data_IF_121324069498
#
_entry.id   IF_121324069498
#
_cell.length_a   1.000
_cell.length_b   1.000
_cell.length_c   1.000
_cell.angle_alpha   90.00
_cell.angle_beta   90.00
_cell.angle_gamma   90.00
#
_symmetry.space_group_name_H-M   'P 1'
#
loop_
_entity.id
_entity.type
_entity.pdbx_description
1 polymer ?
#
# COMPACT_ATOMS: atom_id res chain seq x y z
N UNK A 1 3.70 22.22 -36.98
CA UNK A 1 3.10 20.78 -37.42
C UNK A 1 1.81 20.69 -35.90
N UNK A 2 0.81 20.80 -36.24
CA UNK A 2 -0.71 20.85 -35.41
C UNK A 2 -0.23 19.29 -35.26
N UNK A 3 0.01 19.22 -33.81
CA UNK A 3 -0.34 17.91 -33.25
C UNK A 3 -2.44 17.82 -33.25
N UNK A 4 -2.81 16.60 -33.62
CA UNK A 4 -4.13 16.55 -33.61
C UNK A 4 -4.37 16.77 -32.02
N UNK A 5 -5.25 17.35 -31.65
CA UNK A 5 -6.47 17.78 -30.96
C UNK A 5 -6.93 16.27 -29.81
N UNK A 6 -6.66 15.40 -30.58
CA UNK A 6 -7.42 14.08 -29.88
C UNK A 6 -6.17 13.65 -28.53
N UNK A 7 -5.86 14.67 -27.80
CA UNK A 7 -4.96 14.34 -26.77
C UNK A 7 -4.86 12.78 -25.91
N UNK A 8 -4.70 11.83 -26.55
CA UNK A 8 -4.50 11.01 -26.17
C UNK A 8 -3.12 10.65 -26.10
N UNK A 9 -2.25 10.08 -25.07
CA UNK A 9 -0.89 10.25 -24.79
C UNK A 9 -1.02 8.64 -24.36
N UNK A 10 0.06 8.13 -25.40
CA UNK A 10 0.57 6.62 -24.76
C UNK A 10 0.88 6.27 -22.72
N UNK A 11 0.23 5.20 -22.24
CA UNK A 11 0.51 5.39 -20.91
C UNK A 11 1.97 4.44 -21.29
N UNK A 12 3.27 4.55 -20.75
CA UNK A 12 4.11 3.38 -20.27
C UNK A 12 4.27 3.58 -18.61
N UNK A 13 4.09 1.88 -18.63
CA UNK A 13 4.38 1.78 -17.10
C UNK A 13 6.48 1.10 -17.44
N UNK A 14 7.33 1.73 -16.85
CA UNK A 14 8.45 1.19 -16.62
C UNK A 14 8.58 0.53 -15.60
N UNK A 15 9.78 -0.45 -15.98
CA UNK A 15 10.15 -1.12 -14.63
C UNK A 15 10.25 -0.91 -13.54
N UNK A 16 10.69 0.55 -13.45
CA UNK A 16 11.15 1.25 -11.84
C UNK A 16 9.69 1.34 -11.37
N UNK A 17 8.48 0.49 -11.28
CA UNK A 17 7.20 0.95 -10.75
C UNK A 17 6.68 1.81 -11.31
N UNK A 18 7.01 2.98 -12.22
CA UNK A 18 6.12 4.08 -12.61
C UNK A 18 4.99 4.10 -13.28
N UNK A 19 3.75 4.03 -13.09
CA UNK A 19 2.81 4.75 -14.34
C UNK A 19 3.28 5.91 -14.64
N UNK A 20 3.61 6.00 -15.85
CA UNK A 20 3.66 7.82 -15.77
C UNK A 20 2.58 7.58 -17.36
N UNK A 21 1.45 8.66 -17.02
CA UNK A 21 0.43 9.15 -17.84
C UNK A 21 0.82 10.45 -18.41
N UNK A 22 0.55 9.99 -19.75
CA UNK A 22 0.30 11.38 -20.76
C UNK A 22 -0.82 11.51 -20.16
N UNK A 23 -1.13 13.19 -21.39
CA UNK A 23 -2.17 13.89 -21.15
C UNK A 23 -3.56 12.91 -21.76
N UNK A 24 -4.65 13.12 -21.36
CA UNK A 24 -5.82 13.02 -20.95
C UNK A 24 -6.55 14.19 -22.16
N UNK A 25 -7.20 14.41 -22.95
CA UNK A 25 -7.00 15.23 -23.97
C UNK A 25 -7.83 16.68 -22.95
N UNK A 26 -7.03 17.63 -22.83
CA UNK A 26 -7.32 18.89 -22.55
C UNK A 26 -6.91 19.67 -21.30
N UNK A 27 -6.46 19.46 -20.25
CA UNK A 27 -6.40 20.08 -19.22
C UNK A 27 -5.24 19.79 -18.18
N UNK A 28 -4.41 19.96 -18.14
CA UNK A 28 -3.50 19.79 -16.83
C UNK A 28 -3.11 18.31 -15.99
N UNK A 29 -2.33 17.85 -16.35
CA UNK A 29 -1.61 17.06 -15.77
C UNK A 29 -0.87 17.62 -14.51
N UNK A 30 -1.12 17.50 -13.27
CA UNK A 30 0.15 17.81 -12.43
C UNK A 30 0.64 16.47 -11.22
N UNK A 31 1.98 16.32 -12.02
CA UNK A 31 2.91 15.11 -11.19
C UNK A 31 3.04 16.00 -9.97
N UNK A 32 2.85 15.33 -8.41
CA UNK A 32 3.34 15.82 -7.09
C UNK A 32 3.44 14.59 -6.50
N UNK A 33 4.61 14.36 -6.15
CA UNK A 33 5.33 13.46 -4.89
C UNK A 33 5.02 12.01 -5.30
N UNK A 34 5.01 11.65 -6.65
CA UNK A 34 4.63 9.98 -7.36
C UNK A 34 3.24 10.30 -6.83
N UNK A 35 2.26 10.99 -6.87
CA UNK A 35 0.60 11.21 -7.51
C UNK A 35 0.30 12.09 -9.00
N UNK A 36 -0.29 11.27 -9.20
CA UNK A 36 -0.72 11.04 -10.12
C UNK A 36 -2.35 11.94 -10.08
N UNK A 37 -2.60 13.22 -10.51
CA UNK A 37 -4.06 13.74 -10.92
C UNK A 37 -4.31 13.88 -12.28
N UNK A 38 -5.24 13.09 -12.68
CA UNK A 38 -5.89 12.77 -14.26
C UNK A 38 -7.41 13.91 -14.26
N UNK A 39 -7.70 14.95 -14.74
CA UNK A 39 -8.63 15.59 -15.00
C UNK A 39 -9.06 15.10 -16.12
N UNK A 40 -10.20 14.77 -16.10
CA UNK A 40 -11.15 14.37 -17.01
C UNK A 40 -11.78 15.62 -17.97
N UNK A 41 -11.91 15.07 -18.85
CA UNK A 41 -13.00 16.46 -19.72
C UNK A 41 -14.02 16.38 -18.66
N UNK A 42 -14.73 18.02 -18.73
CA UNK A 42 -15.51 18.34 -18.17
C UNK A 42 -15.67 18.60 -16.56
N UNK A 43 -14.42 18.68 -16.23
CA UNK A 43 -13.96 18.67 -14.60
C UNK A 43 -14.13 17.48 -13.78
N UNK A 44 -14.17 16.26 -13.66
CA UNK A 44 -14.65 15.72 -13.16
C UNK A 44 -12.82 14.84 -12.70
N UNK A 45 -11.96 15.07 -11.91
CA UNK A 45 -10.98 14.58 -11.40
C UNK A 45 -11.38 13.16 -10.76
N UNK A 46 -10.52 12.17 -11.70
CA UNK A 46 -10.49 10.66 -10.89
C UNK A 46 -9.79 10.90 -9.23
N UNK A 47 -10.29 10.01 -8.74
CA UNK A 47 -9.57 10.12 -7.07
C UNK A 47 -8.44 9.75 -7.43
N UNK A 48 -7.20 9.93 -6.71
CA UNK A 48 -6.12 9.46 -6.67
C UNK A 48 -6.19 8.38 -5.39
N UNK A 49 -5.41 7.18 -6.15
CA UNK A 49 -5.68 5.88 -5.38
C UNK A 49 -6.17 4.29 -6.15
N UNK A 50 -6.66 4.74 -7.63
CA UNK A 50 -7.17 3.63 -8.49
C UNK A 50 -7.25 3.87 -9.45
N UNK A 51 -6.44 2.67 -10.52
CA UNK A 51 -6.47 2.93 -11.95
C UNK A 51 -6.89 1.14 -11.84
N UNK A 52 -8.27 0.79 -12.78
CA UNK A 52 -8.39 -0.33 -13.64
C UNK A 52 -8.81 -1.46 -12.34
N UNK A 53 -9.11 -0.56 -11.06
CA UNK A 53 -9.41 -1.91 -9.45
C UNK A 53 -7.75 -1.68 -9.03
N UNK A 54 -6.81 -1.24 -8.89
CA UNK A 54 -5.43 -1.09 -8.86
C UNK A 54 -4.85 -0.07 -8.22
N UNK A 55 -4.63 -0.55 -7.12
CA UNK A 55 -3.79 0.66 -6.25
C UNK A 55 -2.97 1.38 -6.64
N UNK A 56 -2.66 2.94 -7.03
CA UNK A 56 -1.88 3.75 -7.03
C UNK A 56 -0.41 4.00 -6.67
N UNK A 57 -0.73 3.79 -5.10
CA UNK A 57 0.37 4.14 -4.19
C UNK A 57 0.40 2.95 -3.14
N UNK A 58 1.73 2.82 -2.58
CA UNK A 58 2.12 1.79 -1.64
C UNK A 58 1.34 2.02 -0.40
N UNK A 59 1.06 1.65 0.49
CA UNK A 59 -0.03 2.02 1.60
C UNK A 59 0.38 0.84 2.32
N UNK A 60 0.15 1.09 3.87
CA UNK A 60 -0.05 0.57 5.19
C UNK A 60 -1.05 1.30 6.33
N UNK A 61 -2.18 0.68 5.96
CA UNK A 61 -3.21 1.23 7.06
C UNK A 61 -3.03 0.97 8.38
N UNK A 62 -3.83 1.42 9.08
CA UNK A 62 -3.91 0.80 10.78
C UNK A 62 -4.99 -0.20 10.57
N UNK A 63 -4.35 -0.79 11.70
CA UNK A 63 -4.94 -2.37 12.06
C UNK A 63 -6.08 -2.11 12.74
N UNK A 64 -7.42 -3.15 12.31
CA UNK A 64 -8.40 -2.91 12.84
C UNK A 64 -9.05 -4.17 13.25
N UNK A 65 -9.40 -4.46 14.48
CA UNK A 65 -10.20 -2.88 15.32
C UNK A 65 -8.55 -2.99 16.06
N UNK A 66 -8.60 -1.95 16.39
CA UNK A 66 -7.25 -1.44 17.29
C UNK A 66 -7.87 -0.45 18.33
N UNK A 67 -7.55 -0.44 19.70
CA UNK A 67 -6.81 -1.67 20.38
C UNK A 67 -7.60 -3.12 19.96
N UNK A 68 -7.08 -4.24 19.65
CA UNK A 68 -7.43 -5.66 19.65
C UNK A 68 -7.69 -7.15 20.70
N UNK A 69 -8.35 -7.92 20.61
CA UNK A 69 -8.29 -8.76 21.39
C UNK A 69 -9.13 -10.15 20.14
N UNK A 70 -8.26 -11.20 20.64
CA UNK A 70 -6.90 -11.29 20.38
C UNK A 70 -6.06 -11.25 19.18
N UNK A 71 -7.00 -10.65 18.44
CA UNK A 71 -7.07 -10.39 16.34
C UNK A 71 -7.41 -9.33 15.99
N UNK A 72 -6.51 -8.72 14.52
CA UNK A 72 -6.93 -7.85 14.64
C UNK A 72 -6.62 -8.21 12.98
N UNK A 73 -6.93 -7.36 11.85
CA UNK A 73 -6.65 -7.11 10.24
C UNK A 73 -5.45 -6.36 9.81
N UNK A 74 -4.50 -6.26 9.21
CA UNK A 74 -3.54 -5.60 9.13
C UNK A 74 -3.77 -5.14 6.99
N UNK A 75 -4.24 -3.86 6.48
CA UNK A 75 -4.16 -3.89 5.02
C UNK A 75 -3.15 -3.00 4.80
N UNK A 76 -3.02 -3.48 3.71
CA UNK A 76 -1.79 -3.03 2.72
C UNK A 76 -2.24 -2.94 1.19
N UNK A 77 -1.50 -1.87 0.37
CA UNK A 77 -1.62 -1.55 -0.99
C UNK A 77 -0.28 -1.75 -1.45
N UNK A 78 -0.65 -2.49 -3.05
CA UNK A 78 0.63 -2.68 -3.74
C UNK A 78 0.48 -2.25 -5.00
N UNK A 79 0.56 -1.08 -5.70
CA UNK A 79 0.84 -0.79 -6.94
C UNK A 79 1.52 -1.60 -8.14
N UNK A 80 2.31 -2.49 -7.51
CA UNK A 80 3.35 -3.28 -8.36
C UNK A 80 3.00 -4.39 -7.68
N UNK A 81 3.93 -5.79 -8.52
CA UNK A 81 4.16 -6.48 -8.24
C UNK A 81 5.67 -6.61 -7.44
N UNK A 82 5.90 -7.09 -5.94
CA UNK A 82 7.04 -6.71 -5.47
C UNK A 82 7.25 -7.67 -4.07
N UNK A 83 8.46 -8.07 -3.68
CA UNK A 83 8.36 -8.68 -2.65
C UNK A 83 8.32 -7.89 -1.71
N UNK A 84 7.55 -8.35 -0.19
CA UNK A 84 6.92 -7.99 0.60
C UNK A 84 7.51 -8.89 1.89
N UNK A 85 7.50 -7.90 2.35
CA UNK A 85 7.96 -8.15 4.25
C UNK A 85 7.13 -7.51 4.80
N UNK A 86 6.52 -8.19 6.15
CA UNK A 86 5.76 -8.12 7.00
C UNK A 86 5.71 -8.86 8.14
N UNK A 87 6.18 -7.55 9.27
CA UNK A 87 7.00 -8.05 10.27
C UNK A 87 6.22 -7.40 11.11
N UNK A 88 5.95 -8.63 12.55
CA UNK A 88 5.25 -8.08 13.97
C UNK A 88 6.60 -7.68 15.01
N UNK A 89 7.07 -6.51 15.80
CA UNK A 89 7.93 -6.56 16.27
C UNK A 89 7.42 -5.79 17.92
N UNK A 90 8.12 -6.67 18.90
CA UNK A 90 7.61 -5.70 20.05
C UNK A 90 8.14 -4.43 20.87
N UNK A 91 8.09 -3.72 21.96
CA UNK A 91 8.60 -2.35 21.98
C UNK A 91 10.42 -2.07 22.28
N UNK A 92 10.96 -3.49 22.37
CA UNK A 92 12.18 -3.79 22.28
C UNK A 92 13.03 -3.78 20.81
N UNK A 93 11.99 -3.77 20.25
CA UNK A 93 12.48 -4.03 18.67
C UNK A 93 13.19 -5.80 18.20
N UNK A 94 12.23 -6.29 19.17
CA UNK A 94 12.65 -7.98 18.97
C UNK A 94 11.61 -8.42 17.43
N UNK A 95 11.91 -8.78 16.78
CA UNK A 95 10.92 -10.12 16.40
C UNK A 95 9.84 -10.73 16.99
N UNK A 96 8.68 -10.70 16.85
CA UNK A 96 7.47 -11.61 17.05
C UNK A 96 7.09 -12.91 15.98
N UNK A 97 6.88 -12.14 14.84
CA UNK A 97 6.24 -12.80 13.70
C UNK A 97 6.66 -12.18 12.62
N UNK A 98 6.67 -13.35 11.42
CA UNK A 98 6.82 -12.71 9.78
C UNK A 98 5.30 -13.27 9.58
N UNK A 99 4.40 -12.02 9.21
CA UNK A 99 3.30 -12.46 8.74
C UNK A 99 3.52 -12.64 7.32
N UNK A 100 4.50 -12.08 6.35
CA UNK A 100 4.63 -12.15 4.91
C UNK A 100 5.62 -12.20 4.83
N UNK A 101 6.68 -13.25 3.81
CA UNK A 101 7.80 -13.09 3.23
C UNK A 101 7.81 -13.35 1.70
N UNK A 102 6.74 -12.62 0.62
CA UNK A 102 7.20 -12.85 -0.44
C UNK A 102 6.77 -12.46 -1.63
N UNK A 103 7.04 -12.90 -2.69
CA UNK A 103 6.37 -12.32 -4.15
C UNK A 103 5.08 -12.05 -3.63
N UNK A 104 4.53 -10.79 -4.17
CA UNK A 104 2.63 -10.47 -4.33
C UNK A 104 2.11 -9.89 -5.15
N UNK A 105 1.50 -9.92 -5.53
CA UNK A 105 0.65 -9.17 -6.77
C UNK A 105 0.50 -8.00 -6.26
N UNK A 106 0.15 -6.58 -7.29
CA UNK A 106 -0.21 -6.02 -7.10
C UNK A 106 -1.92 -5.75 -7.14
N UNK A 107 -2.24 -4.90 -5.99
CA UNK A 107 -3.29 -5.38 -5.04
C UNK A 107 -3.72 -4.85 -3.90
N UNK A 108 -4.92 -4.86 -3.35
CA UNK A 108 -5.11 -4.83 -2.02
C UNK A 108 -4.80 -5.60 -1.24
N UNK A 109 -4.18 -5.89 -0.45
CA UNK A 109 -3.81 -7.63 0.57
C UNK A 109 -4.66 -6.81 1.93
N UNK A 110 -5.30 -7.96 2.62
CA UNK A 110 -5.00 -8.10 3.99
C UNK A 110 -4.70 -9.23 4.88
N UNK A 111 -3.92 -9.22 6.08
CA UNK A 111 -3.09 -10.72 6.83
C UNK A 111 -3.77 -10.55 7.83
N UNK A 112 -4.23 -11.30 8.76
CA UNK A 112 -5.04 -11.39 9.97
C UNK A 112 -3.74 -11.95 10.76
N UNK A 113 -3.12 -11.26 12.25
CA UNK A 113 -2.65 -11.93 13.45
C UNK A 113 -3.21 -11.59 14.60
N UNK A 114 -3.34 -12.85 15.07
CA UNK A 114 -4.22 -13.68 15.96
C UNK A 114 -3.70 -12.99 17.83
N UNK A 115 -2.30 -12.54 17.71
CA UNK A 115 -1.93 -12.02 18.84
C UNK A 115 -0.47 -13.10 19.11
N UNK A 116 -0.26 -14.04 18.13
CA UNK A 116 0.44 -15.20 18.42
C UNK A 116 2.26 -14.89 17.62
N UNK A 117 2.87 -16.19 18.47
CA UNK A 117 4.21 -16.00 17.66
C UNK A 117 4.30 -17.01 16.43
N UNK A 118 5.09 -17.37 15.43
CA UNK A 118 5.65 -18.22 14.85
C UNK A 118 4.91 -19.92 15.18
N UNK A 119 5.54 -20.33 16.51
CA UNK A 119 5.19 -21.57 16.53
C UNK A 119 3.60 -21.71 17.54
N UNK A 120 2.81 -20.30 17.59
CA UNK A 120 1.08 -20.31 17.74
C UNK A 120 1.40 -20.05 19.44
N UNK A 121 2.60 -19.47 19.66
CA UNK A 121 1.87 -18.81 21.16
C UNK A 121 1.44 -17.64 21.68
N UNK A 122 0.47 -17.52 22.59
CA UNK A 122 -0.26 -16.02 22.70
C UNK A 122 0.91 -15.24 23.05
N UNK A 123 1.23 -13.95 22.76
CA UNK A 123 1.77 -13.26 22.97
C UNK A 123 0.74 -12.33 24.68
N UNK A 124 1.70 -11.38 25.53
CA UNK A 124 0.90 -10.78 26.29
C UNK A 124 0.17 -9.56 25.79
N UNK A 125 -0.12 -8.86 26.38
CA UNK A 125 -1.17 -7.61 26.48
C UNK A 125 -0.01 -7.08 26.07
N UNK A 126 -0.11 -5.85 25.18
CA UNK A 126 1.05 -4.90 25.13
C UNK A 126 1.11 -4.07 24.05
N UNK A 127 1.83 -3.26 23.30
CA UNK A 127 1.93 -2.61 21.82
C UNK A 127 3.12 -3.34 21.50
N UNK A 128 2.45 -3.67 19.98
CA UNK A 128 3.58 -4.18 18.67
C UNK A 128 3.22 -2.74 18.03
N UNK A 129 4.35 -3.31 17.37
CA UNK A 129 4.80 -2.68 15.96
C UNK A 129 4.52 -3.62 14.58
N UNK A 130 4.09 -3.19 13.59
CA UNK A 130 4.01 -4.12 12.42
C UNK A 130 4.90 -3.09 11.42
N UNK A 131 5.67 -4.04 10.88
CA UNK A 131 6.28 -3.29 9.21
C UNK A 131 6.15 -3.68 8.44
N UNK A 132 5.84 -2.99 7.57
CA UNK A 132 5.89 -3.39 5.86
C UNK A 132 7.09 -2.94 5.46
N UNK A 133 7.64 -3.83 4.78
CA UNK A 133 9.23 -3.72 4.09
C UNK A 133 8.81 -3.75 2.42
N UNK A 134 9.22 -3.25 1.87
CA UNK A 134 9.75 -3.57 0.16
C UNK A 134 10.81 -2.79 -0.54
N UNK A 135 11.60 -3.28 -1.69
CA UNK A 135 12.42 -2.37 -1.89
C UNK A 135 12.17 -1.05 -2.28
N UNK A 136 11.07 -0.45 -2.35
CA UNK A 136 10.49 0.89 -2.68
C UNK A 136 10.09 1.42 -1.43
N UNK A 137 9.47 0.64 -0.73
CA UNK A 137 8.65 1.19 0.55
C UNK A 137 8.58 0.93 1.89
N UNK A 138 8.76 1.60 2.91
CA UNK A 138 9.01 1.63 4.25
C UNK A 138 8.07 1.99 5.31
N UNK A 139 6.87 1.06 5.77
CA UNK A 139 6.41 2.00 6.57
C UNK A 139 6.43 1.03 8.08
N UNK A 140 5.66 1.60 8.98
CA UNK A 140 5.41 0.94 10.16
C UNK A 140 3.99 1.38 10.97
N UNK A 141 3.34 0.97 11.86
CA UNK A 141 1.93 1.24 12.50
C UNK A 141 2.21 0.65 13.92
N UNK A 142 1.31 1.29 15.19
CA UNK A 142 1.53 0.81 16.30
C UNK A 142 0.18 0.06 16.15
N UNK A 143 0.16 -1.22 17.22
CA UNK A 143 -1.13 -1.52 17.64
C UNK A 143 -1.01 -1.70 18.71
N UNK A 144 -2.00 -2.02 19.74
CA UNK A 144 -2.31 -2.43 21.28
C UNK A 144 -3.15 -3.60 21.02
N UNK A 145 -2.83 -4.78 21.57
CA UNK A 145 -3.20 -5.45 22.36
C UNK A 145 -3.84 -5.70 23.96
N UNK A 146 -4.85 -6.36 23.57
CA UNK A 146 -5.35 -5.82 25.42
C UNK A 146 -6.21 -7.39 25.58
N UNK A 147 -5.71 -8.16 26.39
CA UNK A 147 -6.11 -9.26 26.75
C UNK A 147 -7.55 -8.82 27.47
#
# INVERSE_FOLDING_TARGET
MRLASSGYHTYTKSAASHVFIGKAAGRDTRIEGGFYVITLRQGSALAVGEIDGLPLVYALRQNYPNPFNPSTTIKFDLPVATEVSLVIYDLLGQEVVWLASEQMEPGYHQIVWKGETADGRSVPSGIYIARLLTPEYRKSIKMVLLK
#
